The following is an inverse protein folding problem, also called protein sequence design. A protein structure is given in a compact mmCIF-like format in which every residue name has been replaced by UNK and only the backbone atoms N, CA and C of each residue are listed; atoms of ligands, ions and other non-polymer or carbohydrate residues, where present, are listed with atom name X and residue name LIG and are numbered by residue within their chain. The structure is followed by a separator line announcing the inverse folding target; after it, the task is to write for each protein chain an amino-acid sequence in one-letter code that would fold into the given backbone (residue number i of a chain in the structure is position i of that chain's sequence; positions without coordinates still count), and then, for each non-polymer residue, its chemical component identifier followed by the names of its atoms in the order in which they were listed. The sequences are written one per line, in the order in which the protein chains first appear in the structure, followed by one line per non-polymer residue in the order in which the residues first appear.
data_IF_198905138607
#
_entry.id   IF_198905138607
#
_cell.length_a   1.000
_cell.length_b   1.000
_cell.length_c   1.000
_cell.angle_alpha   90.00
_cell.angle_beta   90.00
_cell.angle_gamma   90.00
#
_symmetry.space_group_name_H-M   'P 1'
#
loop_
_entity.id
_entity.type
_entity.pdbx_description
1 polymer ?
#
# COMPACT_ATOMS: atom_id res chain seq x y z
N UNK A 1 -20.49 47.86 15.99
CA UNK A 1 -20.53 46.92 15.56
C UNK A 1 -19.03 46.65 15.22
N UNK A 2 -18.13 45.73 15.75
CA UNK A 2 -16.98 45.67 15.90
C UNK A 2 -16.86 44.17 15.15
N UNK A 3 -16.33 44.66 13.99
CA UNK A 3 -16.20 43.08 13.03
C UNK A 3 -15.31 41.99 14.18
N UNK A 4 -15.91 40.52 14.59
CA UNK A 4 -15.35 39.94 14.87
C UNK A 4 -13.91 39.15 14.26
N UNK A 5 -12.89 39.19 14.55
CA UNK A 5 -10.94 38.92 14.24
C UNK A 5 -12.04 37.22 13.56
N UNK A 6 -12.20 36.60 12.98
CA UNK A 6 -12.26 35.20 12.37
C UNK A 6 -10.39 34.49 12.67
N UNK A 7 -10.21 34.28 14.05
CA UNK A 7 -8.63 33.83 13.72
C UNK A 7 -8.67 32.20 13.68
N UNK A 8 -8.62 32.47 12.22
CA UNK A 8 -8.38 30.99 11.55
C UNK A 8 -7.16 30.30 12.43
N UNK A 9 -6.93 29.25 12.71
CA UNK A 9 -5.71 28.84 13.26
C UNK A 9 -4.54 28.42 12.79
N UNK A 10 -3.71 29.28 13.15
CA UNK A 10 -2.53 29.19 12.47
C UNK A 10 -2.41 27.68 12.30
N UNK A 11 -2.04 27.84 10.85
CA UNK A 11 -1.72 26.18 10.22
C UNK A 11 0.00 26.07 10.24
N UNK A 12 0.42 25.65 11.67
CA UNK A 12 1.71 25.58 12.03
C UNK A 12 1.73 24.36 10.56
N UNK A 13 2.87 24.61 9.56
CA UNK A 13 3.36 23.98 8.53
C UNK A 13 4.09 22.93 9.14
N UNK A 14 3.85 21.68 10.08
CA UNK A 14 5.54 21.13 9.95
C UNK A 14 6.11 20.90 9.10
N UNK A 15 7.26 21.01 9.21
CA UNK A 15 8.56 21.42 8.36
C UNK A 15 9.28 19.73 7.58
N UNK A 16 8.06 18.81 7.41
CA UNK A 16 8.63 17.74 7.25
C UNK A 16 8.72 17.87 5.71
N UNK A 17 9.72 18.10 4.99
CA UNK A 17 9.72 18.11 3.60
C UNK A 17 9.48 15.99 3.54
N UNK A 18 8.52 15.41 3.23
CA UNK A 18 8.52 14.25 3.13
C UNK A 18 8.57 13.57 2.01
N UNK A 19 9.10 12.77 1.01
CA UNK A 19 8.94 12.21 -0.24
C UNK A 19 7.94 10.73 -0.32
N UNK A 20 7.26 10.54 -0.65
CA UNK A 20 6.68 9.24 -0.80
C UNK A 20 6.71 9.16 -2.23
N UNK A 21 7.34 7.42 -2.13
CA UNK A 21 7.62 7.13 -3.44
C UNK A 21 6.46 5.78 -3.82
N UNK A 22 5.62 5.85 -4.54
CA UNK A 22 4.40 4.95 -4.78
C UNK A 22 5.10 4.39 -6.25
N UNK A 23 4.96 2.67 -6.16
CA UNK A 23 5.87 2.01 -7.15
C UNK A 23 4.52 2.12 -8.13
N UNK A 24 4.63 2.17 -9.39
CA UNK A 24 3.87 1.96 -10.62
C UNK A 24 4.35 0.60 -11.26
N UNK A 25 3.72 -0.28 -11.73
CA UNK A 25 4.23 -1.37 -12.42
C UNK A 25 3.23 -2.03 -13.03
N UNK A 26 3.12 -2.72 -14.36
CA UNK A 26 2.24 -3.49 -15.27
C UNK A 26 1.20 -4.12 -14.40
N UNK A 27 -0.23 -3.94 -14.37
CA UNK A 27 -1.51 -4.59 -13.80
C UNK A 27 -1.50 -4.47 -12.47
N UNK A 28 -1.04 -2.54 -11.75
CA UNK A 28 -0.93 -2.34 -10.53
C UNK A 28 -2.22 -2.35 -10.45
N UNK A 29 -2.67 -2.78 -8.93
CA UNK A 29 -4.29 -2.58 -9.03
C UNK A 29 -4.07 -1.20 -8.03
N UNK A 30 -4.79 -0.32 -8.94
CA UNK A 30 -5.41 0.84 -8.77
C UNK A 30 -5.56 1.39 -7.71
N UNK A 31 -6.57 0.76 -6.41
CA UNK A 31 -6.73 1.69 -5.08
C UNK A 31 -5.87 1.33 -3.78
N UNK A 32 -4.58 0.39 -4.49
CA UNK A 32 -4.02 -0.73 -3.74
C UNK A 32 -2.76 1.02 -3.50
N UNK A 33 -2.83 1.79 -5.01
CA UNK A 33 -2.27 2.85 -5.18
C UNK A 33 -2.64 4.06 -4.29
N UNK A 34 -4.05 4.27 -5.32
CA UNK A 34 -4.79 5.53 -4.88
C UNK A 34 -4.90 5.65 -3.77
N UNK A 35 -5.64 4.73 -2.76
CA UNK A 35 -6.15 4.90 -1.53
C UNK A 35 -5.36 5.61 -0.64
N UNK A 36 -4.05 4.88 -0.37
CA UNK A 36 -3.20 5.67 0.51
C UNK A 36 -2.52 6.59 0.26
N UNK A 37 -2.63 6.88 -1.45
CA UNK A 37 -1.75 8.28 -2.49
C UNK A 37 -3.12 9.31 -1.35
N UNK A 38 -4.17 8.93 -1.64
CA UNK A 38 -4.99 10.02 -1.36
C UNK A 38 -5.21 10.89 0.24
N UNK A 39 -4.50 9.89 0.99
CA UNK A 39 -4.38 10.39 2.28
C UNK A 39 -2.82 10.94 3.07
N UNK A 40 -1.76 10.19 1.80
CA UNK A 40 -0.63 10.72 2.19
C UNK A 40 -0.13 11.73 1.71
N UNK A 41 -0.67 12.52 0.36
CA UNK A 41 -0.68 13.79 -0.60
C UNK A 41 -1.49 14.98 0.51
N UNK A 42 -1.99 14.36 1.45
CA UNK A 42 -2.82 15.02 2.61
C UNK A 42 -1.75 16.06 3.80
N UNK A 43 -0.74 14.89 4.00
CA UNK A 43 0.89 15.56 5.09
C UNK A 43 0.83 16.81 4.32
N UNK A 44 1.18 17.90 5.47
CA UNK A 44 1.88 19.21 5.04
C UNK A 44 3.45 18.77 4.84
N UNK A 45 3.49 19.56 3.51
CA UNK A 45 5.17 19.13 2.88
C UNK A 45 5.38 17.92 2.21
N UNK A 46 4.36 16.89 2.72
CA UNK A 46 4.85 15.44 1.84
C UNK A 46 4.43 15.71 -0.06
N UNK A 47 5.70 15.30 -0.65
CA UNK A 47 5.30 15.19 -1.78
C UNK A 47 5.74 13.77 -2.19
N UNK A 48 4.12 13.65 -3.05
CA UNK A 48 4.41 12.09 -3.80
C UNK A 48 4.75 11.72 -5.13
N UNK A 49 5.13 10.91 -5.58
CA UNK A 49 5.78 10.39 -6.78
C UNK A 49 5.63 9.06 -7.17
N UNK A 50 5.06 9.19 -8.21
CA UNK A 50 5.04 7.46 -8.92
C UNK A 50 5.83 7.79 -9.93
N UNK A 51 6.59 6.37 -9.22
CA UNK A 51 7.86 5.78 -9.87
C UNK A 51 7.28 4.38 -10.24
N UNK A 52 8.14 4.23 -11.43
CA UNK A 52 8.14 3.25 -12.42
C UNK A 52 9.78 2.72 -13.13
N UNK A 53 9.85 1.60 -13.68
CA UNK A 53 10.94 1.41 -14.54
C UNK A 53 10.90 2.20 -15.45
N UNK A 54 10.47 2.58 -16.30
CA UNK A 54 10.13 3.66 -17.01
C UNK A 54 9.18 4.54 -16.62
N UNK A 55 9.36 5.91 -17.24
CA UNK A 55 7.91 7.24 -16.99
C UNK A 55 7.35 6.60 -18.31
N UNK A 56 6.21 6.62 -17.88
CA UNK A 56 4.71 7.03 -18.64
C UNK A 56 3.59 6.23 -18.00
N UNK A 57 2.57 6.07 -18.64
CA UNK A 57 1.13 5.22 -18.61
C UNK A 57 1.57 3.89 -17.95
N UNK A 58 0.97 3.22 -17.32
CA UNK A 58 1.00 2.13 -16.65
C UNK A 58 -0.41 1.32 -16.54
N UNK A 59 -0.88 0.70 -16.93
CA UNK A 59 -2.42 -0.34 -17.49
C UNK A 59 -2.66 -0.48 -15.77
N UNK A 60 -3.11 -0.49 -15.34
CA UNK A 60 -4.03 -1.12 -14.35
C UNK A 60 -4.58 -2.87 -14.00
N UNK A 61 -4.63 -3.07 -13.30
CA UNK A 61 -5.31 -5.13 -13.66
C UNK A 61 -6.77 -5.13 -14.50
N UNK A 62 -7.60 -4.28 -14.04
CA UNK A 62 -8.41 -4.15 -15.13
C UNK A 62 -8.56 -4.37 -16.38
N UNK A 63 -7.48 -3.52 -17.24
CA UNK A 63 -7.09 -3.20 -18.51
C UNK A 63 -7.63 -2.03 -18.69
N UNK A 64 -8.67 -1.16 -17.89
CA UNK A 64 -9.57 0.23 -18.65
C UNK A 64 -8.67 1.35 -18.12
N UNK A 65 -8.21 1.12 -17.04
CA UNK A 65 -7.64 2.49 -16.34
C UNK A 65 -6.26 2.47 -16.56
N UNK A 66 -5.61 3.69 -16.86
CA UNK A 66 -4.01 4.13 -17.10
C UNK A 66 -3.43 4.83 -15.76
N UNK A 67 -2.76 4.54 -15.07
CA UNK A 67 -1.76 5.53 -14.14
C UNK A 67 -0.17 5.83 -14.98
N UNK A 68 -0.12 7.31 -14.76
CA UNK A 68 1.48 7.53 -15.32
C UNK A 68 2.42 7.80 -13.77
N UNK A 69 3.32 7.03 -14.44
CA UNK A 69 4.12 7.54 -13.56
C UNK A 69 5.08 8.38 -14.24
N UNK A 70 5.55 9.19 -13.45
CA UNK A 70 6.50 10.81 -14.04
C UNK A 70 7.90 10.23 -14.00
N UNK A 71 7.92 9.32 -12.91
CA UNK A 71 9.43 9.19 -12.30
C UNK A 71 9.97 8.10 -12.59
N UNK A 72 11.26 7.70 -12.62
CA UNK A 72 11.86 6.25 -12.88
C UNK A 72 12.39 6.09 -11.43
N UNK A 73 12.72 4.94 -11.21
CA UNK A 73 13.32 3.97 -10.03
C UNK A 73 14.43 5.04 -9.76
N UNK A 74 15.36 5.10 -10.72
CA UNK A 74 16.32 5.69 -10.64
C UNK A 74 16.38 7.23 -10.61
N UNK A 75 15.58 8.42 -10.67
CA UNK A 75 15.32 9.37 -10.30
C UNK A 75 14.59 9.43 -8.21
N UNK A 76 14.78 8.82 -7.98
CA UNK A 76 13.88 8.21 -6.48
C UNK A 76 14.50 7.39 -5.68
N UNK A 77 15.83 7.44 -5.54
CA UNK A 77 16.50 6.06 -5.16
C UNK A 77 16.36 6.20 -3.53
N UNK A 78 15.88 7.31 -2.46
CA UNK A 78 16.24 7.30 -1.64
C UNK A 78 15.00 8.47 -1.14
N UNK A 79 13.34 7.48 -1.57
CA UNK A 79 12.60 8.24 -0.28
C UNK A 79 12.34 8.03 1.02
N UNK A 80 11.36 9.09 1.82
CA UNK A 80 11.28 8.68 2.82
C UNK A 80 10.81 7.76 3.19
N UNK A 81 9.25 7.28 2.93
CA UNK A 81 8.17 6.83 2.19
C UNK A 81 7.79 6.02 1.13
N UNK A 82 8.56 4.63 1.24
CA UNK A 82 8.21 3.71 -0.06
C UNK A 82 6.73 2.93 0.26
N UNK A 83 5.65 2.45 -0.71
CA UNK A 83 4.94 2.56 -1.14
C UNK A 83 4.45 1.24 -2.45
N UNK A 84 4.60 0.11 -1.54
CA UNK A 84 4.33 -0.88 -2.36
C UNK A 84 3.18 -1.59 -2.70
N UNK A 85 1.84 -1.40 -3.97
CA UNK A 85 0.76 -1.80 -3.94
C UNK A 85 1.02 -3.12 -4.52
N UNK A 86 -0.51 -3.89 -4.89
CA UNK A 86 -0.24 -5.49 -5.73
C UNK A 86 -0.05 -4.90 -7.01
N UNK A 87 1.14 -5.49 -7.74
CA UNK A 87 1.13 -5.60 -9.12
C UNK A 87 1.33 -6.89 -9.93
N UNK A 88 1.54 -6.84 -10.94
CA UNK A 88 1.81 -8.26 -11.90
C UNK A 88 3.03 -9.13 -11.20
N UNK A 89 2.61 -10.15 -10.84
CA UNK A 89 3.15 -11.31 -10.22
C UNK A 89 4.87 -11.31 -10.70
N UNK A 90 5.45 -10.52 -11.89
CA UNK A 90 6.00 -11.05 -13.00
C UNK A 90 8.01 -9.89 -12.03
N UNK A 91 6.81 -8.95 -11.47
CA UNK A 91 7.27 -8.05 -10.89
C UNK A 91 8.34 -8.41 -9.60
N UNK A 92 8.33 -9.77 -8.69
CA UNK A 92 8.85 -10.33 -8.06
C UNK A 92 10.13 -10.95 -8.69
N UNK A 93 10.14 -11.40 -10.37
CA UNK A 93 11.05 -11.79 -10.58
C UNK A 93 12.28 -10.64 -11.07
N UNK A 94 11.71 -9.75 -11.23
CA UNK A 94 12.50 -8.61 -11.76
C UNK A 94 13.60 -7.92 -10.83
N UNK A 95 14.72 -8.67 -11.19
CA UNK A 95 16.11 -7.79 -10.04
C UNK A 95 16.08 -6.12 -9.96
N UNK A 96 15.57 -5.89 -11.24
CA UNK A 96 15.89 -3.99 -11.04
C UNK A 96 14.25 -3.39 -10.06
N UNK A 97 13.84 -4.80 -9.90
CA UNK A 97 12.41 -4.19 -8.64
C UNK A 97 12.58 -4.14 -7.89
N UNK A 98 12.83 -5.27 -7.63
CA UNK A 98 13.45 -6.14 -5.98
C UNK A 98 14.63 -5.58 -5.51
N UNK A 99 15.83 -5.10 -6.17
CA UNK A 99 17.15 -4.49 -5.75
C UNK A 99 16.66 -3.16 -5.56
N UNK A 100 15.93 -2.33 -6.26
CA UNK A 100 15.64 -0.87 -5.70
C UNK A 100 14.51 -0.89 -4.34
N UNK A 101 13.80 -1.76 -4.41
CA UNK A 101 12.99 -1.99 -2.93
C UNK A 101 14.40 -2.05 -2.13
N UNK A 102 14.62 -2.91 -1.87
CA UNK A 102 15.67 -3.45 -0.44
C UNK A 102 16.81 -2.30 -0.53
N UNK A 103 16.97 -1.46 -1.72
CA UNK A 103 18.02 -0.21 -1.77
C UNK A 103 17.14 0.58 -1.24
N UNK A 104 15.92 0.98 -1.11
CA UNK A 104 15.35 2.28 -0.88
C UNK A 104 14.67 2.09 0.42
N UNK A 105 14.62 0.55 0.71
CA UNK A 105 13.94 0.16 2.36
C UNK A 105 15.57 0.77 3.50
N UNK A 106 17.00 0.54 2.69
CA UNK A 106 17.92 1.05 3.66
C UNK A 106 17.68 2.59 4.19
N UNK A 107 17.40 3.18 3.37
CA UNK A 107 17.27 4.44 3.93
C UNK A 107 15.98 5.40 3.92
N UNK A 108 14.89 4.93 3.69
CA UNK A 108 13.65 5.12 4.40
C UNK A 108 13.18 5.11 5.46
N UNK A 109 12.18 6.04 6.07
CA UNK A 109 11.66 5.97 7.21
C UNK A 109 10.98 5.23 7.61
N UNK A 110 9.95 4.85 6.17
CA UNK A 110 9.19 4.00 6.13
C UNK A 110 8.77 2.86 4.86
N UNK A 111 8.99 1.56 5.03
CA UNK A 111 8.75 0.70 4.11
C UNK A 111 7.58 0.80 3.97
N UNK A 112 6.61 -0.01 2.95
CA UNK A 112 5.27 0.18 3.20
C UNK A 112 4.37 -1.25 2.01
N UNK A 113 3.16 -1.59 2.67
CA UNK A 113 2.39 -2.46 1.27
C UNK A 113 1.21 -2.34 1.16
N UNK A 114 0.51 -2.97 0.29
CA UNK A 114 -1.11 -3.03 0.38
C UNK A 114 -1.04 -4.09 -0.24
N UNK A 115 -2.15 -4.91 0.05
CA UNK A 115 -2.44 -5.98 -0.47
C UNK A 115 -1.41 -6.89 -1.12
N UNK A 116 -1.31 -7.54 -2.28
CA UNK A 116 -0.02 -8.51 -2.77
C UNK A 116 1.39 -7.97 -2.81
N UNK A 117 1.29 -6.51 -2.73
CA UNK A 117 2.20 -6.03 -2.36
C UNK A 117 3.33 -6.30 -1.39
N UNK A 118 2.82 -7.12 -0.56
CA UNK A 118 3.39 -7.70 0.46
C UNK A 118 4.18 -8.45 0.23
N UNK A 119 3.77 -9.08 -1.45
CA UNK A 119 4.94 -10.56 -2.03
C UNK A 119 6.11 -9.72 -2.26
N UNK A 120 5.91 -8.72 -2.85
CA UNK A 120 7.14 -8.13 -3.48
C UNK A 120 8.03 -7.65 -2.72
N UNK A 121 7.38 -7.03 -1.38
CA UNK A 121 8.71 -7.36 -0.50
C UNK A 121 8.97 -8.47 0.15
N UNK A 122 8.09 -9.74 0.21
CA UNK A 122 8.58 -11.06 0.45
C UNK A 122 9.62 -11.02 -0.32
N UNK A 123 9.54 -10.88 -1.71
CA UNK A 123 10.63 -11.55 -2.69
C UNK A 123 11.90 -10.20 -2.74
N UNK A 124 11.73 -9.33 -1.96
CA UNK A 124 12.94 -8.46 -1.63
C UNK A 124 13.55 -8.58 -0.60
N UNK A 125 13.06 -9.77 0.20
CA UNK A 125 13.86 -10.39 1.11
C UNK A 125 13.66 -9.68 2.30
N UNK A 126 12.66 -8.79 2.75
CA UNK A 126 12.42 -8.03 3.86
C UNK A 126 11.27 -8.19 4.81
N UNK A 127 10.56 -9.54 4.76
CA UNK A 127 9.64 -10.10 5.86
C UNK A 127 10.19 -11.39 5.73
N UNK A 128 11.64 -11.66 6.12
CA UNK A 128 11.82 -13.19 7.01
C UNK A 128 12.01 -12.79 8.33
N UNK A 129 10.91 -14.11 8.96
CA UNK A 129 10.99 -13.57 10.79
C UNK A 129 10.18 -12.37 11.00
N UNK A 130 9.38 -11.81 10.16
CA UNK A 130 8.34 -10.60 10.70
C UNK A 130 7.17 -11.05 10.84
N UNK A 131 6.13 -10.85 11.26
CA UNK A 131 4.86 -10.80 10.97
C UNK A 131 4.33 -9.81 10.15
N UNK A 132 3.48 -9.86 9.30
CA UNK A 132 2.79 -9.74 8.06
C UNK A 132 1.68 -9.79 7.77
N UNK A 133 0.79 -8.62 7.22
CA UNK A 133 -0.44 -9.25 6.14
C UNK A 133 -0.24 -8.25 5.10
N UNK A 134 -1.40 -9.22 4.11
CA UNK A 134 -1.50 -8.98 2.80
C UNK A 134 -3.27 -9.18 2.27
N UNK A 135 -3.27 -9.90 1.09
CA UNK A 135 -4.45 -9.81 0.70
C UNK A 135 -4.95 -11.43 1.37
N UNK A 136 -6.33 -11.77 1.66
CA UNK A 136 -6.39 -13.01 2.69
C UNK A 136 -6.29 -13.92 2.09
N UNK A 137 -6.35 -14.10 0.58
CA UNK A 137 -5.82 -14.74 -0.66
C UNK A 137 -4.75 -15.77 -0.53
N UNK A 138 -3.88 -14.69 -0.27
CA UNK A 138 -2.25 -15.21 -0.65
C UNK A 138 -1.44 -15.50 1.15
N UNK A 139 -2.09 -15.98 1.96
CA UNK A 139 -1.30 -16.43 2.82
C UNK A 139 -0.46 -16.95 3.03
N UNK A 140 -0.42 -18.42 1.99
CA UNK A 140 0.90 -19.51 1.80
C UNK A 140 1.77 -18.82 1.42
N UNK A 141 1.61 -17.83 -0.04
CA UNK A 141 2.07 -17.39 -0.73
C UNK A 141 3.42 -16.23 0.51
N UNK A 142 2.51 -15.53 1.16
CA UNK A 142 3.46 -14.74 2.05
C UNK A 142 4.14 -15.69 3.25
N UNK A 143 3.95 -16.19 3.53
CA UNK A 143 4.30 -17.44 4.50
C UNK A 143 5.57 -18.35 3.84
N UNK A 144 5.48 -18.42 2.29
CA UNK A 144 6.97 -18.95 1.64
C UNK A 144 7.93 -17.96 1.65
N UNK A 145 7.75 -16.59 1.85
CA UNK A 145 8.49 -16.16 2.14
C UNK A 145 9.31 -16.11 3.40
N UNK A 146 9.09 -16.59 4.15
CA UNK A 146 9.60 -16.75 5.93
C UNK A 146 8.78 -15.46 6.74
N UNK A 147 7.57 -15.07 6.77
CA UNK A 147 6.55 -13.92 7.19
C UNK A 147 5.69 -14.95 7.84
N UNK A 148 5.54 -14.63 8.87
CA UNK A 148 4.18 -15.13 9.83
C UNK A 148 3.06 -14.11 9.43
N UNK A 149 1.78 -14.61 8.95
CA UNK A 149 0.57 -14.17 8.14
C UNK A 149 0.09 -14.08 9.70
N UNK A 150 -0.74 -12.58 9.49
CA UNK A 150 -1.53 -12.01 10.88
C UNK A 150 -2.84 -11.71 10.44
N UNK A 151 -3.79 -13.01 10.26
CA UNK A 151 -5.16 -12.86 9.90
C UNK A 151 -5.96 -12.00 10.41
N UNK A 152 -7.07 -11.43 10.18
CA UNK A 152 -7.84 -10.24 10.01
C UNK A 152 -7.26 -9.10 10.67
N UNK A 153 -6.09 -9.10 10.69
CA UNK A 153 -5.02 -7.27 10.75
C UNK A 153 -5.67 -6.58 9.99
N UNK A 154 -6.24 -5.60 9.59
CA UNK A 154 -5.93 -4.75 8.91
C UNK A 154 -4.59 -3.93 8.05
N UNK A 155 -4.27 -4.14 9.14
CA UNK A 155 -2.30 -3.56 8.97
C UNK A 155 -1.35 -3.82 10.04
N UNK A 156 -0.53 -4.15 10.06
CA UNK A 156 0.73 -4.67 10.78
C UNK A 156 2.11 -3.70 10.68
N UNK A 157 2.18 -3.50 11.57
CA UNK A 157 3.55 -2.75 11.55
C UNK A 157 4.70 -3.98 12.45
N UNK A 158 5.56 -4.18 11.93
CA UNK A 158 6.90 -4.54 12.31
C UNK A 158 8.17 -3.02 12.36
N UNK A 159 8.56 -2.87 13.12
CA UNK A 159 10.20 -0.94 12.95
C UNK A 159 9.11 -0.21 12.33
N UNK A 160 10.25 -0.31 10.97
CA UNK A 160 9.75 0.24 9.94
C UNK A 160 8.85 0.03 9.16
N UNK A 161 8.69 -1.29 8.60
CA UNK A 161 7.80 -2.07 8.25
C UNK A 161 6.33 -2.21 8.39
N UNK A 162 5.49 -1.52 7.40
CA UNK A 162 4.27 -1.80 7.87
C UNK A 162 3.48 -2.22 6.11
N UNK A 163 2.57 -3.52 6.89
CA UNK A 163 1.88 -4.38 5.34
C UNK A 163 0.26 -3.99 5.53
N UNK A 164 -0.17 -3.50 4.46
CA UNK A 164 -1.77 -3.37 4.82
C UNK A 164 -2.43 -5.03 4.17
N UNK A 165 -3.36 -5.24 4.89
CA UNK A 165 -4.81 -6.39 4.00
C UNK A 165 -4.59 -5.66 2.61
N UNK A 166 -6.02 -6.59 2.11
CA UNK A 166 -6.53 -6.22 0.60
C UNK A 166 -6.94 -4.94 0.39
N UNK A 167 -6.56 -4.55 -0.54
CA UNK A 167 -7.29 -3.54 -1.26
C UNK A 167 -7.20 -1.94 -0.47
N UNK A 168 -8.78 -1.75 0.26
CA UNK A 168 -9.25 -0.71 0.82
C UNK A 168 -8.20 -0.04 1.88
N UNK A 169 -7.84 -1.09 3.32
CA UNK A 169 -6.92 -1.47 3.85
C UNK A 169 -5.52 -0.31 3.79
N UNK A 170 -5.37 0.20 2.44
CA UNK A 170 -4.27 1.00 2.64
C UNK A 170 -4.75 2.33 3.06
N UNK A 171 -5.64 2.74 2.92
CA UNK A 171 -6.44 4.00 3.61
C UNK A 171 -6.29 4.26 4.32
N UNK A 172 -6.55 3.00 5.41
CA UNK A 172 -5.94 2.88 7.51
C UNK A 172 -5.09 2.70 7.53
N UNK A 173 -3.78 1.89 6.85
CA UNK A 173 -2.51 2.16 6.84
C UNK A 173 -1.91 3.59 6.81
N UNK A 174 -2.27 4.19 5.63
CA UNK A 174 -2.22 5.54 5.27
C UNK A 174 -2.43 6.45 6.21
N UNK A 175 -3.79 6.45 6.86
CA UNK A 175 -3.81 7.31 8.15
C UNK A 175 -3.30 6.97 9.51
N UNK A 176 -2.94 5.87 10.11
CA UNK A 176 -1.90 5.64 10.90
C UNK A 176 -0.76 6.26 10.42
N UNK A 177 -0.13 5.69 9.20
CA UNK A 177 0.72 6.74 9.34
C UNK A 177 1.19 7.98 8.75
N UNK A 178 0.31 8.56 8.55
CA UNK A 178 0.43 9.65 8.41
C UNK A 178 0.08 10.42 10.08
N UNK A 179 -0.53 9.91 11.44
CA UNK A 179 -0.46 10.32 12.12
C UNK A 179 1.35 9.97 13.06
N UNK A 180 2.22 9.12 12.73
CA UNK A 180 3.01 8.91 12.78
C UNK A 180 4.34 9.78 12.48
N UNK A 181 4.00 10.29 11.20
CA UNK A 181 4.84 11.41 10.84
C UNK A 181 4.16 12.95 10.74
N UNK A 182 3.19 12.99 11.28
CA UNK A 182 2.35 14.55 11.13
C UNK A 182 1.55 15.15 12.42
N UNK A 183 1.42 13.89 13.36
CA UNK A 183 0.95 13.89 14.55
C UNK A 183 -0.82 13.55 14.20
N UNK A 184 -1.51 12.89 14.99
CA UNK A 184 -2.81 12.83 15.41
C UNK A 184 -3.69 13.48 14.71
N UNK A 185 -3.85 14.81 15.19
CA UNK A 185 -4.65 15.71 15.09
C UNK A 185 -4.20 16.16 13.30
N UNK A 186 -3.41 15.99 13.02
CA UNK A 186 -3.31 16.60 11.10
C UNK A 186 -3.65 14.49 10.74
N UNK A 187 -3.67 14.01 10.77
CA UNK A 187 -4.34 12.60 10.39
C UNK A 187 -6.34 12.50 10.66
N UNK A 188 -6.86 13.31 11.49
CA UNK A 188 -7.55 13.04 11.97
C UNK A 188 -8.73 14.49 10.87
N UNK A 189 -7.64 15.64 10.80
CA UNK A 189 -7.85 16.62 9.93
C UNK A 189 -7.86 15.66 8.39
N UNK A 190 -7.06 14.98 8.10
CA UNK A 190 -6.87 14.49 6.84
C UNK A 190 -8.03 13.51 6.30
N UNK A 191 -8.26 12.86 7.41
CA UNK A 191 -9.29 11.94 7.98
C UNK A 191 -10.97 12.65 7.33
N UNK A 192 -11.39 13.86 8.28
CA UNK A 192 -12.41 14.54 7.71
C UNK A 192 -12.32 15.26 6.53
N UNK A 193 -10.89 15.46 6.19
CA UNK A 193 -11.20 16.61 4.67
C UNK A 193 -11.73 15.80 3.44
N UNK A 194 -11.18 14.14 3.39
CA UNK A 194 -11.23 13.12 2.48
C UNK A 194 -13.05 11.96 3.34
N UNK A 195 -13.55 13.03 4.26
CA UNK A 195 -14.54 12.51 4.61
C UNK A 195 -14.66 10.78 4.77
N UNK A 196 -13.74 10.45 5.23
CA UNK A 196 -13.46 9.10 5.20
C UNK A 196 -14.22 8.10 6.73
N UNK A 197 -15.49 8.12 6.57
CA UNK A 197 -16.32 7.42 7.55
C UNK A 197 -16.82 6.59 6.79
N UNK A 198 -16.38 5.32 6.30
CA UNK A 198 -16.86 4.21 5.56
C UNK A 198 -18.25 3.16 6.33
N UNK A 199 -19.41 3.10 5.39
CA UNK A 199 -20.39 2.56 5.92
C UNK A 199 -20.99 1.10 4.95
N UNK A 200 -19.98 0.77 4.63
CA UNK A 200 -20.57 -0.83 4.26
C UNK A 200 -21.97 -1.20 3.93
N UNK A 201 -22.23 -1.45 2.98
CA UNK A 201 -23.76 -1.86 3.00
C UNK A 201 -23.85 -3.43 3.75
N UNK A 202 -22.65 -4.29 3.71
CA UNK A 202 -22.82 -5.85 3.77
C UNK A 202 -21.49 -6.06 4.92
N UNK A 203 -21.51 -7.07 5.61
CA UNK A 203 -20.34 -7.15 6.59
C UNK A 203 -19.54 -8.49 6.03
N UNK A 204 -19.20 -8.14 4.55
CA UNK A 204 -18.39 -9.47 3.87
C UNK A 204 -17.26 -9.07 3.29
N UNK A 205 -16.54 -8.00 4.21
CA UNK A 205 -15.06 -7.81 3.89
C UNK A 205 -13.73 -8.36 4.32
N UNK A 206 -14.45 -9.45 5.36
CA UNK A 206 -13.34 -10.31 6.03
C UNK A 206 -14.05 -11.77 5.37
N UNK A 207 -12.82 -13.03 5.37
CA UNK A 207 -13.48 -14.47 5.41
C UNK A 207 -14.02 -14.65 6.61
N UNK A 208 -13.99 -14.18 7.86
CA UNK A 208 -14.22 -14.67 9.17
C UNK A 208 -15.72 -13.76 9.35
N UNK A 209 -15.63 -12.64 8.28
CA UNK A 209 -17.41 -11.96 8.55
C UNK A 209 -18.00 -13.03 7.48
N UNK A 210 -17.84 -12.43 6.37
CA UNK A 210 -18.82 -12.90 4.94
C UNK A 210 -19.29 -14.75 5.21
N UNK A 211 -20.05 -14.94 4.77
CA UNK A 211 -21.28 -16.27 4.69
C UNK A 211 -20.13 -16.70 3.91
N UNK A 212 -20.22 -18.25 4.49
CA UNK A 212 -19.22 -19.66 3.72
C UNK A 212 -19.12 -19.48 2.01
N UNK A 213 -20.76 -19.06 1.43
CA UNK A 213 -20.81 -19.35 0.28
C UNK A 213 -20.25 -17.91 -0.51
N UNK A 214 -20.00 -16.79 0.07
CA UNK A 214 -19.36 -15.58 -0.83
C UNK A 214 -17.84 -15.86 -0.39
N UNK A 215 -17.61 -17.04 0.32
CA UNK A 215 -16.32 -17.14 0.63
C UNK A 215 -15.50 -18.11 -0.49
N UNK A 216 -16.44 -18.80 -0.35
CA UNK A 216 -15.66 -20.43 -1.77
C UNK A 216 -15.91 -19.26 -2.94
N UNK A 217 -17.03 -18.84 -3.42
CA UNK A 217 -17.66 -18.25 -4.72
C UNK A 217 -15.92 -17.26 -4.95
N UNK A 218 -15.88 -16.21 -3.99
CA UNK A 218 -14.75 -15.51 -4.18
C UNK A 218 -13.31 -15.80 -3.61
N UNK A 219 -13.54 -17.11 -3.63
CA UNK A 219 -11.51 -18.29 -3.82
C UNK A 219 -11.62 -18.61 -5.61
N UNK A 220 -13.03 -19.15 -5.84
CA UNK A 220 -12.59 -19.15 -7.49
C UNK A 220 -12.32 -18.13 -7.79
N UNK A 221 -12.96 -16.84 -7.82
CA UNK A 221 -12.84 -15.60 -8.88
C UNK A 221 -11.39 -15.26 -8.95
N UNK A 222 -10.47 -14.91 -7.45
CA UNK A 222 -9.64 -14.80 -6.90
C UNK A 222 -8.46 -15.39 -7.76
N UNK A 223 -8.79 -16.85 -7.92
CA UNK A 223 -8.11 -18.01 -8.51
C UNK A 223 -8.03 -17.55 -10.59
N UNK A 224 -9.82 -17.02 -11.04
CA UNK A 224 -9.28 -16.98 -12.37
C UNK A 224 -8.97 -15.37 -12.48
N UNK A 225 -8.77 -14.27 -11.72
CA UNK A 225 -8.04 -13.32 -11.98
C UNK A 225 -6.85 -13.68 -11.81
N UNK A 226 -6.23 -14.09 -10.61
CA UNK A 226 -4.77 -14.07 -10.55
C UNK A 226 -4.55 -15.66 -10.56
N UNK A 227 -4.08 -16.35 -11.59
CA UNK A 227 -4.28 -17.92 -11.72
C UNK A 227 -2.38 -18.19 -11.21
N UNK A 228 -1.62 -17.09 -11.26
CA UNK A 228 -0.03 -17.13 -11.15
C UNK A 228 0.15 -17.60 -9.56
N UNK A 229 -1.32 -17.13 -8.41
CA UNK A 229 -1.01 -17.36 -7.09
C UNK A 229 -1.98 -18.95 -6.78
N UNK A 230 -2.68 -18.96 -7.42
CA UNK A 230 -3.35 -20.25 -7.18
C UNK A 230 -2.59 -22.12 -7.09
N UNK A 231 -1.72 -22.04 -8.01
CA UNK A 231 -0.74 -22.77 -8.17
C UNK A 231 0.37 -23.02 -6.68
N UNK A 232 0.11 -23.20 -5.60
CA UNK A 232 1.63 -23.50 -4.74
C UNK A 232 2.93 -23.85 -5.31
N UNK A 233 2.95 -23.53 -7.05
CA UNK A 233 4.08 -23.54 -7.69
C UNK A 233 5.57 -22.33 -7.37
N UNK A 234 4.93 -21.34 -6.82
CA UNK A 234 5.78 -19.91 -6.87
C UNK A 234 6.88 -19.99 -6.38
N UNK A 235 7.43 -20.64 -5.39
CA UNK A 235 8.10 -21.28 -4.83
C UNK A 235 9.93 -22.11 -5.03
N UNK A 236 9.43 -22.32 -6.12
CA UNK A 236 10.92 -23.34 -6.58
C UNK A 236 10.92 -23.37 -8.00
N UNK A 237 12.09 -22.47 -8.62
CA UNK A 237 12.95 -22.57 -9.32
C UNK A 237 13.42 -20.65 -9.58
#
# INVERSE_FOLDING_TARGET
MTRSDNGAPEVERGNTNTEVAILLYDRVTALDAIGPYEVLRGIPGATVKFVAKTPGPITVDSGLLSLVADHSLDEVPDPDVLLIPAVDPIAMREERVTSWIRSAHQTSRWTTSVCGGSLLLGAAGLLEGLRATGHWAMQEALEGFGATYSPDERYVRQGKIITAAGVSAGIDMALYLASEIAGAKEAQTIQLMIEYDPEPPFDAGSPAKAPREVVELAQVRVQELAPEFSSGRGAQN
#
